data_IF_609096097278
#
_entry.id   IF_609096097278
#
_cell.length_a   1.000
_cell.length_b   1.000
_cell.length_c   1.000
_cell.angle_alpha   90.00
_cell.angle_beta   90.00
_cell.angle_gamma   90.00
#
_symmetry.space_group_name_H-M   'P 1'
#
loop_
_entity.id
_entity.type
_entity.pdbx_description
1 polymer ?
#
# COMPACT_ATOMS: atom_id res chain seq x y z
N UNK A 1 -12.52 11.55 5.82
CA UNK A 1 -12.49 12.72 4.48
C UNK A 1 -11.46 13.62 4.79
N UNK A 2 -10.63 13.33 5.71
CA UNK A 2 -9.39 14.88 6.00
C UNK A 2 -8.29 14.50 4.56
N UNK A 3 -8.26 13.73 4.09
CA UNK A 3 -7.35 12.79 3.02
C UNK A 3 -7.45 13.31 1.94
N UNK A 4 -8.50 13.56 0.94
CA UNK A 4 -8.74 14.47 0.11
C UNK A 4 -8.86 16.00 -0.01
N UNK A 5 -8.90 16.85 1.11
CA UNK A 5 -7.93 17.89 0.97
C UNK A 5 -6.54 18.06 0.70
N UNK A 6 -5.80 17.03 1.67
CA UNK A 6 -4.62 16.77 1.65
C UNK A 6 -3.68 16.30 0.61
N UNK A 7 -3.92 16.07 -0.38
CA UNK A 7 -4.06 15.20 -1.81
C UNK A 7 -3.68 16.62 -2.65
N UNK A 8 -4.23 17.46 -2.51
CA UNK A 8 -4.88 18.40 -3.55
C UNK A 8 -3.60 19.40 -3.37
N UNK A 9 -2.28 19.74 -2.17
CA UNK A 9 -1.95 21.12 -2.51
C UNK A 9 -0.31 20.73 -1.71
N UNK A 10 0.51 20.09 -3.06
CA UNK A 10 1.87 19.54 -2.42
C UNK A 10 2.93 21.24 -1.89
N UNK A 11 2.95 22.04 -1.91
CA UNK A 11 3.90 23.09 -2.01
C UNK A 11 3.43 23.65 -0.28
N UNK A 12 2.29 23.28 0.79
CA UNK A 12 2.42 24.20 1.53
C UNK A 12 2.99 22.55 2.50
N UNK A 13 2.81 21.31 2.31
CA UNK A 13 3.05 20.24 2.97
C UNK A 13 4.52 20.69 3.94
N UNK A 14 4.17 20.17 5.06
CA UNK A 14 5.07 19.92 5.89
C UNK A 14 4.99 18.44 6.03
N UNK A 15 5.84 17.76 6.08
CA UNK A 15 5.70 16.12 6.18
C UNK A 15 5.64 15.30 7.03
N UNK A 16 6.42 16.21 8.47
CA UNK A 16 6.57 15.77 9.59
C UNK A 16 5.23 15.76 10.72
N UNK A 17 4.23 16.32 10.25
CA UNK A 17 3.26 16.71 10.71
C UNK A 17 2.13 15.40 10.32
N UNK A 18 2.14 14.67 11.27
CA UNK A 18 1.20 13.45 11.48
C UNK A 18 -0.55 14.24 11.05
N UNK A 19 -1.30 13.12 10.36
CA UNK A 19 -2.63 13.48 9.55
C UNK A 19 -3.17 14.02 11.26
N UNK A 20 -2.86 13.21 12.08
CA UNK A 20 -3.57 13.67 13.56
C UNK A 20 -3.29 14.74 13.94
N UNK A 21 -1.95 15.28 13.60
CA UNK A 21 -1.40 16.77 14.37
C UNK A 21 -1.85 17.87 13.30
N UNK A 22 -2.59 17.89 11.97
CA UNK A 22 -2.90 18.61 11.08
C UNK A 22 -4.75 18.74 11.40
N UNK A 23 -5.04 17.83 11.80
CA UNK A 23 -6.76 17.89 11.91
C UNK A 23 -6.45 18.35 13.97
N UNK A 24 -5.91 18.02 13.98
CA UNK A 24 -5.84 19.09 15.85
C UNK A 24 -5.91 20.22 15.58
N UNK A 25 -4.63 20.37 14.48
CA UNK A 25 -4.17 22.18 14.18
C UNK A 25 -5.44 22.76 13.16
N UNK A 26 -6.31 21.93 12.51
CA UNK A 26 -7.18 22.68 11.96
C UNK A 26 -8.79 22.28 12.90
N UNK A 27 -8.47 21.58 13.40
CA UNK A 27 -9.94 22.13 14.77
C UNK A 27 -9.85 22.71 15.29
N UNK A 28 -8.43 23.30 16.16
CA UNK A 28 -8.27 24.65 16.97
C UNK A 28 -7.84 26.09 16.47
N UNK A 29 -7.53 26.34 14.72
CA UNK A 29 -7.87 27.68 14.23
C UNK A 29 -8.92 27.48 13.60
N UNK A 30 -9.74 28.78 14.33
CA UNK A 30 -10.99 29.01 13.29
C UNK A 30 -10.48 30.05 12.08
N UNK A 31 -9.91 30.80 11.89
CA UNK A 31 -8.92 31.14 10.66
C UNK A 31 -8.75 30.34 9.52
N UNK A 32 -8.36 29.09 10.15
CA UNK A 32 -8.37 27.98 9.11
C UNK A 32 -9.58 27.09 8.30
N UNK A 33 -10.47 27.43 9.45
CA UNK A 33 -11.77 26.38 9.43
C UNK A 33 -12.61 27.30 8.16
N UNK A 34 -12.52 28.83 8.40
CA UNK A 34 -13.14 29.81 7.66
C UNK A 34 -12.40 29.60 5.83
N UNK A 35 -11.12 29.55 5.96
CA UNK A 35 -10.89 29.67 4.97
C UNK A 35 -10.88 28.62 4.41
N UNK A 36 -10.93 27.43 4.54
CA UNK A 36 -11.42 25.95 4.29
C UNK A 36 -12.68 25.53 3.76
N UNK A 37 -13.74 26.50 4.42
CA UNK A 37 -14.92 26.47 4.14
C UNK A 37 -15.52 27.28 3.03
N UNK A 38 -14.34 28.98 2.55
CA UNK A 38 -14.27 29.76 1.62
C UNK A 38 -14.00 28.74 0.27
N UNK A 39 -13.02 28.10 0.47
CA UNK A 39 -12.58 27.12 -0.85
C UNK A 39 -13.56 25.75 -1.22
N UNK A 40 -13.90 25.51 -0.17
CA UNK A 40 -14.87 23.81 -0.90
C UNK A 40 -15.68 23.62 -0.10
N UNK A 41 -17.05 24.53 -0.16
CA UNK A 41 -18.56 25.02 0.47
C UNK A 41 -19.14 23.85 0.27
N UNK A 42 -19.00 22.77 -0.20
CA UNK A 42 -20.25 21.29 -0.39
C UNK A 42 -19.17 20.46 0.36
N UNK A 43 -18.52 20.61 1.16
CA UNK A 43 -17.94 19.43 2.29
C UNK A 43 -18.00 19.19 3.18
N UNK A 44 -19.26 19.09 4.16
CA UNK A 44 -19.38 19.11 5.88
C UNK A 44 -18.75 17.79 6.50
N UNK A 45 -17.99 18.05 7.08
CA UNK A 45 -16.94 17.19 8.63
C UNK A 45 -18.02 16.76 8.73
N UNK A 46 -17.88 15.03 8.73
CA UNK A 46 -19.05 14.50 9.82
C UNK A 46 -18.24 14.36 11.30
N UNK A 47 -18.76 14.33 11.74
CA UNK A 47 -18.32 13.81 13.28
C UNK A 47 -18.46 12.57 13.26
N UNK A 48 -17.12 12.26 13.84
CA UNK A 48 -16.48 11.17 13.99
C UNK A 48 -16.58 10.05 15.11
N UNK A 49 -17.46 9.02 14.93
CA UNK A 49 -17.89 8.29 16.12
C UNK A 49 -17.04 7.53 16.59
N UNK A 50 -15.84 7.50 15.84
CA UNK A 50 -14.80 6.30 17.11
C UNK A 50 -13.95 5.06 17.14
N UNK A 51 -14.65 4.54 16.41
CA UNK A 51 -14.93 2.67 16.04
C UNK A 51 -14.45 2.03 15.35
N UNK A 52 -13.51 2.78 14.17
CA UNK A 52 -12.77 2.57 13.31
C UNK A 52 -11.07 3.38 14.16
N UNK A 53 -10.52 2.21 14.72
CA UNK A 53 -8.99 2.56 14.95
C UNK A 53 -8.04 2.79 13.45
N UNK A 54 -7.84 3.95 13.12
CA UNK A 54 -7.04 4.41 11.87
C UNK A 54 -5.58 3.87 12.30
N UNK A 55 -5.27 2.96 11.61
CA UNK A 55 -3.54 2.59 12.04
C UNK A 55 -3.03 3.45 11.25
N UNK A 56 -2.03 4.44 11.80
CA UNK A 56 -1.23 4.75 11.06
C UNK A 56 -0.28 4.16 10.23
N UNK A 57 -0.60 4.13 9.18
CA UNK A 57 0.58 3.61 8.18
C UNK A 57 2.15 4.22 8.02
N UNK A 58 2.40 3.38 8.54
CA UNK A 58 4.17 4.24 9.09
C UNK A 58 4.65 4.30 7.79
N UNK A 59 5.66 4.80 7.48
CA UNK A 59 6.09 4.98 6.06
C UNK A 59 6.61 3.56 5.56
N UNK A 60 6.59 3.84 4.52
CA UNK A 60 7.48 2.64 3.43
C UNK A 60 8.26 2.27 3.46
N UNK A 61 9.70 1.37 3.40
CA UNK A 61 10.70 1.48 2.94
C UNK A 61 11.49 0.21 2.21
N UNK A 62 12.17 0.62 1.11
CA UNK A 62 12.88 -0.96 0.40
C UNK A 62 13.50 -1.77 1.83
N UNK A 63 13.43 -2.88 1.56
CA UNK A 63 13.99 -4.04 2.74
C UNK A 63 15.54 -4.38 2.33
N UNK A 64 16.74 -4.12 3.44
CA UNK A 64 17.89 -4.15 3.13
C UNK A 64 18.31 -2.75 2.32
N UNK A 65 17.54 -1.87 2.34
CA UNK A 65 17.57 0.54 2.48
C UNK A 65 18.46 0.25 3.38
N UNK A 66 19.11 2.09 3.23
CA UNK A 66 19.08 2.98 4.85
C UNK A 66 18.02 3.49 5.70
N UNK A 67 16.49 2.35 5.36
CA UNK A 67 15.30 3.13 5.63
C UNK A 67 14.87 4.08 5.35
N UNK A 68 15.36 4.60 4.15
CA UNK A 68 14.65 6.10 3.52
C UNK A 68 13.27 5.07 3.33
N UNK A 69 12.09 6.10 3.87
CA UNK A 69 10.60 5.96 4.01
C UNK A 69 10.28 6.65 2.13
N UNK A 70 9.87 6.13 1.60
CA UNK A 70 9.57 6.28 -0.06
C UNK A 70 7.59 7.14 0.37
N UNK A 71 7.87 7.61 -0.75
CA UNK A 71 6.14 7.60 -1.39
C UNK A 71 5.49 7.09 -1.87
N UNK A 72 4.22 6.75 -2.25
CA UNK A 72 3.57 5.98 -2.97
C UNK A 72 4.45 6.22 -4.38
N UNK A 73 4.70 7.17 -4.85
CA UNK A 73 4.73 7.53 -6.50
C UNK A 73 6.04 6.50 -6.79
N UNK A 74 6.79 7.28 -5.74
CA UNK A 74 8.29 6.42 -5.65
C UNK A 74 8.19 4.60 -5.64
N UNK A 75 7.44 4.43 -4.98
CA UNK A 75 6.96 2.60 -4.68
C UNK A 75 6.50 2.52 -6.39
N UNK A 76 5.48 3.44 -6.82
CA UNK A 76 5.10 3.12 -7.85
C UNK A 76 6.22 2.51 -9.23
N UNK A 77 6.94 3.72 -8.63
CA UNK A 77 7.98 4.22 -9.86
C UNK A 77 9.33 2.91 -9.60
N UNK A 78 9.09 2.40 -8.81
CA UNK A 78 10.11 1.22 -8.01
C UNK A 78 9.78 0.13 -8.96
N UNK A 79 8.53 -0.22 -9.04
CA UNK A 79 7.67 -1.29 -9.57
C UNK A 79 7.60 -1.36 -10.95
N UNK A 80 7.15 -0.09 -11.48
CA UNK A 80 7.38 -0.40 -13.10
C UNK A 80 9.54 -0.42 -13.38
N UNK A 81 9.89 -0.13 -12.83
CA UNK A 81 11.69 -0.47 -12.96
C UNK A 81 11.46 -1.91 -12.74
N UNK A 82 11.09 -2.04 -12.27
CA UNK A 82 11.51 -3.82 -11.97
C UNK A 82 11.09 -4.72 -12.51
N UNK A 83 9.71 -4.27 -13.47
CA UNK A 83 9.09 -4.74 -14.56
C UNK A 83 9.95 -4.83 -15.84
N UNK A 84 10.70 -3.48 -15.98
CA UNK A 84 11.66 -3.15 -17.13
C UNK A 84 12.83 -3.93 -17.24
N UNK A 85 13.76 -4.12 -15.94
CA UNK A 85 15.14 -4.42 -16.18
C UNK A 85 15.49 -4.79 -14.67
N UNK A 86 14.62 -4.93 -13.63
CA UNK A 86 14.52 -4.56 -12.28
C UNK A 86 15.24 -6.45 -11.94
N UNK A 87 15.55 -6.81 -10.45
CA UNK A 87 14.97 -7.71 -9.78
C UNK A 87 13.85 -7.92 -9.99
N UNK A 88 13.29 -9.23 -10.00
CA UNK A 88 12.05 -10.37 -10.15
C UNK A 88 11.14 -10.28 -8.39
N UNK A 89 12.07 -10.10 -7.01
CA UNK A 89 12.02 -10.22 -5.90
C UNK A 89 12.08 -8.74 -5.63
N UNK A 90 11.08 -8.00 -4.92
CA UNK A 90 10.90 -6.77 -4.29
C UNK A 90 10.06 -6.91 -2.67
N UNK A 91 10.98 -6.45 -1.48
CA UNK A 91 10.36 -6.22 -0.36
C UNK A 91 10.25 -5.14 0.31
N UNK A 92 9.07 -4.45 0.71
CA UNK A 92 9.36 -3.10 1.33
C UNK A 92 8.40 -3.34 2.78
N UNK A 93 9.10 -2.62 3.57
CA UNK A 93 9.03 -3.04 5.47
C UNK A 93 8.29 -1.53 6.03
N UNK A 94 7.69 -1.56 6.85
CA UNK A 94 7.09 -0.57 7.72
C UNK A 94 7.93 -0.55 9.09
N UNK A 95 7.66 0.37 9.89
CA UNK A 95 8.14 0.40 11.34
C UNK A 95 6.98 -0.38 12.07
N UNK A 96 5.97 -0.23 11.94
CA UNK A 96 5.09 -1.63 12.51
C UNK A 96 5.44 -2.79 12.72
N UNK A 97 6.12 -3.17 11.27
CA UNK A 97 6.78 -4.82 11.29
C UNK A 97 5.93 -5.27 10.31
N UNK A 98 5.11 -4.80 9.33
CA UNK A 98 4.50 -5.00 7.88
C UNK A 98 5.42 -5.47 7.09
N UNK A 99 5.43 -6.34 6.11
CA UNK A 99 6.20 -6.48 5.00
C UNK A 99 5.60 -6.66 3.77
N UNK A 100 5.60 -6.08 3.10
CA UNK A 100 4.98 -6.35 1.37
C UNK A 100 5.64 -7.16 0.55
N UNK A 101 5.53 -8.10 0.45
CA UNK A 101 6.36 -8.54 -0.57
C UNK A 101 5.81 -9.28 -2.02
N UNK A 102 6.68 -8.61 -3.48
CA UNK A 102 6.04 -8.71 -4.33
C UNK A 102 7.67 -9.29 -5.23
N UNK A 103 6.54 -10.54 -6.05
CA UNK A 103 7.26 -11.22 -6.67
C UNK A 103 6.47 -11.31 -8.23
N UNK A 104 7.60 -11.32 -9.14
CA UNK A 104 6.94 -11.08 -10.73
C UNK A 104 7.82 -11.96 -11.69
N UNK A 105 7.39 -12.55 -12.41
CA UNK A 105 7.86 -13.02 -13.97
C UNK A 105 7.57 -11.65 -15.06
N UNK A 106 7.82 -10.48 -15.04
CA UNK A 106 7.49 -9.72 -15.93
C UNK A 106 5.36 -9.80 -16.59
N UNK A 107 4.64 -10.65 -16.53
CA UNK A 107 3.69 -11.06 -17.08
C UNK A 107 2.35 -10.51 -15.99
N UNK A 108 2.86 -11.60 -14.52
CA UNK A 108 1.83 -11.32 -13.59
C UNK A 108 2.62 -11.05 -12.06
N UNK A 109 1.74 -10.46 -10.70
CA UNK A 109 2.88 -10.67 -10.18
C UNK A 109 2.17 -11.28 -9.22
N UNK A 110 2.71 -11.91 -7.92
CA UNK A 110 2.13 -12.29 -6.50
C UNK A 110 2.85 -11.30 -5.77
N UNK A 111 1.34 -10.42 -4.81
CA UNK A 111 1.74 -9.78 -4.00
C UNK A 111 1.18 -10.44 -2.62
N UNK A 112 1.87 -10.35 -1.17
CA UNK A 112 1.85 -10.90 -0.39
C UNK A 112 2.50 -9.85 0.82
N UNK A 113 0.72 -9.66 1.92
CA UNK A 113 1.10 -9.05 2.69
C UNK A 113 1.40 -9.73 3.72
N UNK A 114 2.72 -9.44 4.85
CA UNK A 114 2.83 -10.28 5.89
C UNK A 114 3.00 -9.21 7.02
N UNK A 115 2.05 -9.94 7.96
CA UNK A 115 1.95 -8.96 9.61
C UNK A 115 2.69 -9.40 10.37
N UNK A 116 2.78 -8.03 11.50
CA UNK A 116 3.94 -8.26 12.57
C UNK A 116 3.96 -9.50 13.12
N UNK A 117 3.02 -10.06 13.55
CA UNK A 117 2.61 -11.74 14.15
C UNK A 117 2.85 -12.81 13.35
N UNK A 118 3.28 -12.24 11.79
CA UNK A 118 3.47 -13.55 10.95
C UNK A 118 2.10 -14.12 10.27
N UNK A 119 1.07 -13.65 10.56
CA UNK A 119 0.31 -13.90 9.65
C UNK A 119 0.29 -13.34 8.67
N UNK A 120 -0.01 -13.96 6.90
CA UNK A 120 -0.20 -13.83 5.96
C UNK A 120 -1.48 -13.71 4.69
N UNK A 121 -1.10 -13.06 3.76
CA UNK A 121 -2.29 -13.61 2.67
C UNK A 121 -1.65 -12.80 1.40
N UNK A 122 -2.44 -12.90 0.23
CA UNK A 122 -1.98 -12.57 -0.81
C UNK A 122 -3.22 -12.36 -1.80
N UNK A 123 -2.56 -11.20 -2.51
CA UNK A 123 -4.04 -10.87 -3.78
C UNK A 123 -4.12 -12.16 -4.73
N UNK A 124 -6.05 -12.12 -4.97
CA UNK A 124 -5.61 -13.30 -5.83
C UNK A 124 -6.36 -12.84 -7.00
N UNK A 125 -6.52 -13.32 -7.83
CA UNK A 125 -7.39 -12.80 -9.87
C UNK A 125 -8.27 -13.90 -9.83
N UNK A 126 -9.47 -14.00 -8.95
CA UNK A 126 -10.54 -14.79 -9.39
C UNK A 126 -11.07 -15.15 -10.92
N UNK A 127 -10.95 -14.26 -11.55
CA UNK A 127 -11.06 -14.18 -12.94
C UNK A 127 -9.87 -14.60 -14.06
N UNK A 128 -8.92 -15.23 -13.69
CA UNK A 128 -7.63 -16.14 -13.50
C UNK A 128 -8.65 -17.03 -14.54
N UNK A 129 -8.13 -17.66 -15.84
CA UNK A 129 -8.27 -19.52 -15.75
C UNK A 129 -7.55 -20.20 -15.10
N UNK A 130 -7.91 -21.65 -15.23
CA UNK A 130 -7.23 -22.71 -14.70
C UNK A 130 -6.15 -22.73 -15.49
N UNK A 131 -4.79 -22.90 -14.79
CA UNK A 131 -3.75 -22.73 -15.53
C UNK A 131 -3.01 -22.43 -14.04
N UNK A 132 -1.04 -22.31 -14.27
CA UNK A 132 0.02 -21.95 -13.40
C UNK A 132 1.03 -21.61 -14.47
N UNK A 133 1.95 -20.11 -13.88
CA UNK A 133 3.40 -20.29 -14.39
C UNK A 133 4.58 -19.76 -13.71
N UNK A 134 5.66 -20.20 -14.33
CA UNK A 134 6.61 -19.94 -13.61
C UNK A 134 7.26 -18.68 -13.76
N UNK A 135 8.70 -18.48 -13.92
CA UNK A 135 9.39 -17.46 -13.83
C UNK A 135 9.56 -16.53 -12.78
N UNK A 136 8.91 -16.75 -11.14
CA UNK A 136 8.90 -16.29 -9.94
C UNK A 136 10.36 -16.34 -9.71
N UNK A 137 11.80 -15.59 -9.76
CA UNK A 137 12.47 -15.73 -9.43
C UNK A 137 12.51 -15.41 -7.97
N UNK A 138 13.06 -15.92 -6.70
CA UNK A 138 12.92 -15.35 -5.66
C UNK A 138 14.39 -14.85 -4.89
N UNK A 139 14.80 -14.43 -3.95
CA UNK A 139 16.23 -13.52 -3.59
C UNK A 139 16.77 -14.57 -3.48
N UNK A 140 16.64 -15.89 -3.16
CA UNK A 140 17.18 -16.81 -2.85
C UNK A 140 17.34 -17.92 -3.97
N UNK A 141 17.45 -17.51 -4.85
CA UNK A 141 17.45 -17.99 -6.02
C UNK A 141 16.74 -19.47 -6.94
N UNK A 142 15.50 -19.29 -5.70
CA UNK A 142 14.87 -20.22 -6.25
C UNK A 142 13.73 -19.63 -7.23
N UNK A 143 13.12 -20.04 -8.16
CA UNK A 143 12.25 -20.25 -9.51
C UNK A 143 11.00 -20.90 -9.30
N UNK A 144 10.31 -20.20 -8.74
CA UNK A 144 8.51 -20.89 -8.38
C UNK A 144 7.38 -20.40 -9.53
N UNK A 145 7.07 -21.76 -9.46
CA UNK A 145 5.42 -21.86 -9.96
C UNK A 145 4.01 -21.16 -9.29
N UNK A 146 3.31 -20.50 -9.88
CA UNK A 146 2.03 -20.31 -9.49
C UNK A 146 1.11 -20.12 -10.36
N UNK A 147 0.08 -20.76 -9.72
CA UNK A 147 -1.43 -21.01 -10.06
C UNK A 147 -1.51 -19.43 -10.65
N UNK A 148 -2.68 -19.76 -11.41
CA UNK A 148 -3.01 -18.12 -12.08
C UNK A 148 -3.37 -17.30 -11.19
N UNK A 149 -4.83 -18.02 -10.66
CA UNK A 149 -5.75 -17.18 -9.42
C UNK A 149 -4.51 -16.82 -8.29
N UNK A 150 -3.86 -17.39 -8.14
CA UNK A 150 -2.51 -16.71 -6.83
C UNK A 150 -1.85 -15.44 -7.42
N UNK A 151 -2.10 -15.00 -8.65
CA UNK A 151 -1.08 -14.03 -8.51
C UNK A 151 -2.07 -12.95 -9.52
N UNK A 152 -1.57 -11.73 -9.97
CA UNK A 152 -2.54 -11.18 -10.49
C UNK A 152 -1.91 -10.29 -11.46
N UNK A 153 -2.27 -9.82 -12.30
CA UNK A 153 -2.45 -8.91 -13.75
C UNK A 153 -1.55 -7.34 -12.79
N UNK A 154 -0.38 -7.30 -14.01
CA UNK A 154 0.52 -5.93 -13.98
C UNK A 154 -0.41 -4.80 -12.90
N UNK A 155 -1.26 -4.21 -14.18
CA UNK A 155 -2.80 -3.36 -13.71
C UNK A 155 -3.29 -3.40 -12.22
N UNK A 156 -3.36 -4.70 -12.02
CA UNK A 156 -4.43 -5.12 -10.66
C UNK A 156 -3.21 -4.95 -9.49
N UNK A 157 -2.35 -5.26 -9.98
CA UNK A 157 -1.04 -5.36 -8.78
C UNK A 157 -0.92 -3.91 -8.61
N UNK A 158 -0.93 -2.92 -9.49
CA UNK A 158 -0.16 -1.96 -8.82
C UNK A 158 -1.06 -1.07 -7.78
N UNK A 159 -2.80 -1.28 -8.15
CA UNK A 159 -3.65 -0.98 -7.64
C UNK A 159 -4.00 -1.83 -6.57
N UNK A 160 -3.46 -2.77 -6.14
CA UNK A 160 -3.77 -3.50 -4.96
C UNK A 160 -2.41 -3.34 -3.59
N UNK A 161 -1.19 -3.14 -4.83
CA UNK A 161 0.22 -2.06 -4.12
C UNK A 161 -0.66 -0.89 -3.58
N UNK A 162 -1.15 0.26 -4.62
CA UNK A 162 -1.49 1.47 -3.95
C UNK A 162 -2.62 1.47 -2.70
N UNK A 163 -3.17 0.59 -2.75
CA UNK A 163 -4.06 0.60 -1.63
C UNK A 163 -3.51 -0.19 -0.57
N UNK A 164 -2.45 -0.77 -0.48
CA UNK A 164 -1.89 -1.70 0.65
C UNK A 164 -1.13 -0.64 1.43
N UNK A 165 -0.45 0.67 0.34
CA UNK A 165 0.54 1.19 1.27
C UNK A 165 -0.24 2.82 1.68
N UNK A 166 -1.60 2.75 0.72
CA UNK A 166 -2.05 3.67 1.18
C UNK A 166 -3.30 3.27 3.16
N UNK A 167 -3.66 2.24 3.18
CA UNK A 167 -4.22 1.50 4.11
C UNK A 167 -3.23 1.06 5.15
N UNK A 168 -2.27 0.11 4.76
CA UNK A 168 -1.38 -0.76 5.48
C UNK A 168 -2.41 -2.03 5.74
N UNK A 169 -3.64 -2.21 5.07
CA UNK A 169 -4.10 -3.72 4.71
C UNK A 169 -4.63 -3.86 3.56
N UNK A 170 -4.82 -5.40 3.35
CA UNK A 170 -5.20 -5.74 2.31
C UNK A 170 -6.58 -5.01 1.88
N UNK A 171 -6.73 -5.13 0.79
CA UNK A 171 -8.34 -4.99 0.05
C UNK A 171 -9.51 -6.13 0.51
N UNK A 172 -10.24 -6.07 0.81
CA UNK A 172 -11.31 -6.52 1.57
C UNK A 172 -11.76 -7.80 0.18
N UNK A 173 -12.06 -7.31 -1.20
CA UNK A 173 -12.07 -8.40 -2.46
C UNK A 173 -10.55 -8.75 -2.81
N UNK A 174 -10.30 -10.27 -3.42
CA UNK A 174 -9.53 -10.25 -4.14
C UNK A 174 -8.44 -10.61 -3.11
N UNK A 175 -8.59 -10.98 -2.18
CA UNK A 175 -7.42 -11.00 -1.19
C UNK A 175 -7.63 -12.39 -0.25
N UNK A 176 -7.02 -13.30 0.14
CA UNK A 176 -6.71 -14.85 0.13
C UNK A 176 -5.69 -14.60 1.67
N UNK A 177 -6.23 -14.79 2.62
CA UNK A 177 -5.61 -15.32 3.93
C UNK A 177 -5.00 -16.75 3.46
N UNK A 178 -2.99 -17.25 3.69
CA UNK A 178 -2.32 -17.80 4.05
C UNK A 178 -2.60 -18.26 5.27
N UNK A 179 -3.31 -19.60 5.18
CA UNK A 179 -2.86 -20.61 6.73
C UNK A 179 -1.90 -21.23 6.51
N UNK A 180 -1.21 -21.18 7.78
CA UNK A 180 0.10 -22.14 7.80
C UNK A 180 -0.25 -23.62 7.85
N UNK A 181 0.32 -24.36 7.03
CA UNK A 181 -0.40 -25.75 6.97
C UNK A 181 0.23 -25.95 7.87
N UNK A 182 -0.18 -26.61 9.18
CA UNK A 182 0.04 -27.14 10.08
C UNK A 182 0.77 -28.62 10.21
#
# INVERSE_FOLDING_TARGET
MVGIAYARFPDTRDDSISRGKARSALEKSTGLKERFARHFPAISIPVDTGDAADILVSGWWLSGSKKKILTAAEIQTLFINRLATGPLSTQLETATGLKLQVVTNRERMKITLIEPKGTSGHAIDPQAGKGSRGGFLLDNGQEDEYDDVDTVTIPDALNVIGYILTHGTPPQEGWKVDVLER
#
